data_IF_951093560759
#
_entry.id   IF_951093560759
#
_cell.length_a   1.000
_cell.length_b   1.000
_cell.length_c   1.000
_cell.angle_alpha   90.00
_cell.angle_beta   90.00
_cell.angle_gamma   90.00
#
_symmetry.space_group_name_H-M   'P 1'
#
loop_
_entity.id
_entity.type
_entity.pdbx_description
1 polymer ?
#
# COMPACT_ATOMS: atom_id res chain seq x y z
N UNK A 1 -10.82 -10.83 4.14
CA UNK A 1 -9.66 -9.64 4.24
C UNK A 1 -9.73 -8.91 5.34
N UNK A 2 -8.92 -9.17 6.77
CA UNK A 2 -8.66 -8.05 7.67
C UNK A 2 -8.63 -6.40 6.97
N UNK A 3 -9.58 -5.47 7.52
CA UNK A 3 -9.94 -4.02 6.95
C UNK A 3 -8.10 -3.65 6.98
N UNK A 4 -7.84 -3.22 6.09
CA UNK A 4 -6.31 -2.67 5.54
C UNK A 4 -6.20 -1.47 6.89
N UNK A 5 -5.38 -0.95 7.52
CA UNK A 5 -5.47 -0.48 8.77
C UNK A 5 -5.13 0.96 7.45
N UNK A 6 -6.12 2.06 8.30
CA UNK A 6 -6.36 3.37 7.49
C UNK A 6 -5.37 4.43 7.15
N UNK A 7 -4.31 4.34 7.64
CA UNK A 7 -2.92 4.62 7.36
C UNK A 7 -2.29 3.88 6.43
N UNK A 8 -1.47 4.93 5.42
CA UNK A 8 -0.85 4.61 4.38
C UNK A 8 0.41 3.94 4.59
N UNK A 9 0.24 2.56 3.96
CA UNK A 9 1.76 1.58 4.31
C UNK A 9 2.65 2.45 3.89
N UNK A 10 4.09 1.72 4.60
CA UNK A 10 4.92 2.50 3.57
C UNK A 10 5.98 1.20 2.91
N UNK A 11 6.89 1.64 1.83
CA UNK A 11 7.40 0.91 1.01
C UNK A 11 8.82 0.33 1.97
N UNK A 12 9.01 -1.02 2.65
CA UNK A 12 10.08 -1.42 2.72
C UNK A 12 11.13 -1.41 2.38
N UNK A 13 11.35 -1.00 1.23
CA UNK A 13 12.68 -0.69 0.37
C UNK A 13 12.79 1.27 0.87
N UNK A 14 11.70 2.18 1.34
CA UNK A 14 12.04 3.38 1.93
C UNK A 14 12.85 3.26 3.06
N UNK A 15 12.80 1.97 3.46
CA UNK A 15 13.09 1.88 5.16
C UNK A 15 14.55 1.76 5.11
N UNK A 16 14.98 0.63 3.78
CA UNK A 16 16.29 0.46 3.96
C UNK A 16 17.18 1.59 3.36
N UNK A 17 16.34 2.34 2.57
CA UNK A 17 17.00 4.04 1.78
C UNK A 17 17.57 4.67 3.03
N UNK A 18 17.33 4.60 4.33
CA UNK A 18 17.74 5.33 5.45
C UNK A 18 18.99 4.79 5.63
N UNK A 19 20.24 5.67 5.45
CA UNK A 19 21.29 5.33 5.85
C UNK A 19 22.07 5.35 6.79
N UNK A 20 21.22 6.27 7.73
CA UNK A 20 21.52 5.91 9.34
C UNK A 20 20.87 5.41 9.94
N UNK A 21 19.92 4.21 9.64
CA UNK A 21 19.75 2.91 10.02
C UNK A 21 20.67 2.24 9.98
N UNK A 22 21.33 1.97 8.90
CA UNK A 22 22.69 0.60 8.76
C UNK A 22 21.52 -0.38 8.32
N UNK A 23 20.74 -0.90 8.46
CA UNK A 23 19.58 -1.58 7.85
C UNK A 23 20.05 -2.51 6.79
N UNK A 24 20.12 -3.81 6.99
CA UNK A 24 20.33 -4.57 5.70
C UNK A 24 19.32 -6.10 5.62
N UNK A 25 19.05 -5.38 3.92
CA UNK A 25 18.17 -6.74 3.98
C UNK A 25 19.10 -7.89 2.76
N UNK A 26 18.07 -8.95 4.00
CA UNK A 26 18.53 -10.36 3.85
C UNK A 26 18.03 -11.36 3.22
N UNK A 27 16.27 -11.36 2.96
CA UNK A 27 15.72 -12.12 2.23
C UNK A 27 14.33 -10.76 1.53
N UNK A 28 14.09 -11.08 -0.18
CA UNK A 28 13.20 -10.47 -0.11
C UNK A 28 12.05 -8.69 0.14
N UNK A 29 12.77 -7.84 -0.01
CA UNK A 29 12.55 -6.77 0.48
C UNK A 29 11.53 -5.76 -0.58
N UNK A 30 11.65 -6.29 -1.60
CA UNK A 30 10.56 -5.69 -2.62
C UNK A 30 9.14 -5.63 -3.11
N UNK A 31 8.83 -4.58 -3.21
CA UNK A 31 7.39 -4.66 -3.25
C UNK A 31 6.13 -4.79 -1.92
N UNK A 32 6.87 -5.29 -0.81
CA UNK A 32 6.59 -5.30 0.37
C UNK A 32 6.03 -4.14 1.07
N UNK A 33 4.80 -3.74 1.65
CA UNK A 33 4.29 -2.98 2.82
C UNK A 33 3.86 -2.81 3.91
N UNK A 34 4.92 -1.52 4.67
CA UNK A 34 4.47 -1.93 6.20
C UNK A 34 3.48 -0.65 6.64
N UNK A 35 2.71 -1.54 7.84
CA UNK A 35 1.48 -0.40 8.10
C UNK A 35 1.87 -0.04 9.59
N UNK A 36 2.91 -1.27 10.35
CA UNK A 36 3.69 -0.73 11.51
C UNK A 36 4.77 -1.49 12.10
N UNK A 37 5.07 -0.99 13.23
CA UNK A 37 6.32 -1.26 13.49
C UNK A 37 6.18 -1.86 15.19
N UNK A 38 6.52 -3.20 15.70
CA UNK A 38 6.72 -3.43 16.84
C UNK A 38 8.02 -4.09 17.13
N UNK A 39 8.68 -3.62 18.43
CA UNK A 39 9.63 -4.86 19.17
C UNK A 39 8.82 -5.98 19.91
N UNK A 40 9.57 -7.22 19.40
CA UNK A 40 8.94 -7.92 20.31
C UNK A 40 9.93 -9.47 21.06
N UNK A 41 10.02 -9.60 21.85
CA UNK A 41 11.00 -10.54 22.34
C UNK A 41 10.53 -11.83 22.86
N UNK A 42 9.16 -12.28 22.54
CA UNK A 42 8.05 -13.01 22.73
C UNK A 42 8.72 -14.25 22.23
N UNK A 43 8.93 -15.90 22.56
CA UNK A 43 9.04 -17.11 21.93
C UNK A 43 7.81 -17.13 20.95
N UNK A 44 6.57 -16.83 21.43
CA UNK A 44 5.47 -16.51 20.31
C UNK A 44 4.34 -15.21 20.30
N UNK A 45 5.01 -14.27 19.47
CA UNK A 45 4.30 -12.84 19.29
C UNK A 45 2.60 -12.99 19.06
N UNK A 46 2.79 -14.14 17.78
CA UNK A 46 1.37 -14.50 17.03
C UNK A 46 0.06 -13.57 17.49
N UNK A 47 -0.09 -14.22 18.53
CA UNK A 47 -1.55 -13.68 19.47
C UNK A 47 -1.59 -12.46 19.46
N UNK A 48 -0.80 -11.25 19.13
CA UNK A 48 -0.77 -9.97 19.44
C UNK A 48 -0.94 -8.89 17.67
N UNK A 49 -0.43 -9.73 16.62
CA UNK A 49 -0.29 -9.31 15.87
C UNK A 49 -1.65 -8.92 15.05
N UNK A 50 -2.01 -8.25 14.21
CA UNK A 50 -3.37 -7.81 13.25
C UNK A 50 -2.30 -7.76 11.72
N UNK A 51 -1.63 -7.87 11.68
CA UNK A 51 -1.25 -7.91 10.24
C UNK A 51 -0.49 -6.36 9.32
N UNK A 52 0.49 -6.73 8.87
CA UNK A 52 1.26 -5.83 8.26
C UNK A 52 2.24 -4.92 9.17
N UNK A 53 2.97 -5.81 9.91
CA UNK A 53 3.72 -5.32 10.76
C UNK A 53 5.35 -5.69 10.30
N UNK A 54 6.17 -5.12 10.67
CA UNK A 54 7.94 -5.41 10.79
C UNK A 54 7.70 -5.35 12.26
N UNK A 55 8.06 -7.07 12.44
CA UNK A 55 8.89 -7.13 13.70
C UNK A 55 9.59 -6.86 14.12
N UNK A 56 10.19 -6.19 15.17
CA UNK A 56 11.75 -6.36 15.33
C UNK A 56 11.99 -7.18 16.43
N UNK A 57 13.28 -7.50 16.63
CA UNK A 57 13.67 -8.55 17.69
C UNK A 57 15.06 -9.08 17.89
N UNK A 58 15.57 -8.61 19.04
CA UNK A 58 16.82 -9.03 19.64
C UNK A 58 16.94 -11.08 19.42
N UNK A 59 16.07 -11.76 19.29
CA UNK A 59 16.29 -12.98 19.55
C UNK A 59 16.47 -13.66 20.49
N UNK A 60 15.75 -12.51 22.22
CA UNK A 60 16.63 -13.19 23.28
C UNK A 60 15.66 -14.38 23.87
N UNK A 61 14.49 -14.72 22.95
CA UNK A 61 13.66 -15.85 23.56
C UNK A 61 13.15 -16.83 22.08
N UNK A 62 14.48 -16.60 21.18
CA UNK A 62 14.01 -17.82 20.06
C UNK A 62 14.39 -18.86 20.50
N UNK A 63 13.31 -19.61 20.13
CA UNK A 63 13.92 -21.34 20.66
C UNK A 63 14.27 -21.98 19.38
N UNK A 64 14.76 -23.48 19.69
CA UNK A 64 15.56 -23.76 18.42
C UNK A 64 14.70 -24.06 17.26
N UNK A 65 13.50 -24.09 17.33
CA UNK A 65 12.20 -23.67 16.27
C UNK A 65 12.05 -22.57 15.35
N UNK A 66 13.65 -22.25 14.39
CA UNK A 66 13.04 -21.18 13.99
C UNK A 66 12.42 -21.45 12.81
N UNK A 67 11.66 -22.32 12.15
CA UNK A 67 10.74 -23.00 11.49
C UNK A 67 9.38 -22.42 11.80
N UNK A 68 9.18 -23.37 12.29
CA UNK A 68 7.82 -22.95 13.35
C UNK A 68 7.55 -21.39 14.09
N UNK A 69 8.58 -20.29 14.61
CA UNK A 69 8.26 -19.30 14.55
C UNK A 69 8.21 -18.17 13.45
N UNK A 70 8.75 -19.09 12.23
CA UNK A 70 8.78 -17.73 11.28
C UNK A 70 7.09 -18.24 10.47
N UNK A 71 6.79 -19.55 10.58
CA UNK A 71 5.73 -20.03 9.97
C UNK A 71 4.16 -19.32 10.62
N UNK A 72 4.80 -19.38 12.18
CA UNK A 72 3.44 -18.53 13.06
C UNK A 72 3.64 -16.88 12.50
N UNK A 73 4.01 -16.09 12.35
CA UNK A 73 4.35 -15.35 11.74
C UNK A 73 3.60 -14.73 10.61
N UNK A 74 4.24 -15.77 9.97
CA UNK A 74 3.56 -15.58 7.95
C UNK A 74 2.26 -15.57 8.39
N UNK A 75 1.78 -16.64 8.80
CA UNK A 75 -0.01 -16.74 9.30
C UNK A 75 -0.58 -15.98 9.89
N UNK A 76 -0.04 -15.12 11.11
CA UNK A 76 -0.35 -14.15 11.49
C UNK A 76 -0.35 -12.40 10.66
N UNK A 77 0.14 -12.84 9.35
CA UNK A 77 0.09 -11.62 8.81
C UNK A 77 1.15 -10.57 8.74
N UNK A 78 2.60 -10.63 9.42
CA UNK A 78 4.09 -10.44 9.08
C UNK A 78 4.33 -9.90 8.36
N UNK A 79 4.63 -8.45 8.12
CA UNK A 79 5.25 -7.63 7.08
C UNK A 79 6.51 -8.04 6.41
N UNK A 80 6.98 -8.28 7.56
CA UNK A 80 9.01 -8.06 8.05
C UNK A 80 9.07 -8.50 9.06
N UNK A 81 10.67 -9.45 9.03
CA UNK A 81 11.21 -9.57 10.25
C UNK A 81 12.45 -8.92 10.13
N UNK A 82 13.11 -7.85 11.46
CA UNK A 82 13.75 -7.37 11.30
C UNK A 82 14.84 -7.44 12.84
N UNK A 83 15.88 -8.08 12.25
CA UNK A 83 16.65 -8.89 13.31
C UNK A 83 17.85 -8.02 14.01
N UNK A 84 17.95 -7.72 15.62
CA UNK A 84 18.88 -7.27 16.00
C UNK A 84 20.21 -7.48 16.09
N UNK A 85 21.55 -7.47 15.69
CA UNK A 85 22.64 -8.04 15.87
C UNK A 85 23.45 -7.91 17.24
N UNK A 86 23.46 -8.13 18.02
CA UNK A 86 24.62 -7.55 19.03
C UNK A 86 23.32 -7.25 20.29
N UNK A 87 23.65 -7.31 21.40
CA UNK A 87 24.45 -8.46 22.25
C UNK A 87 24.15 -9.78 22.33
N UNK A 88 23.04 -10.21 21.94
CA UNK A 88 22.81 -11.54 22.34
C UNK A 88 22.99 -12.13 21.40
N UNK A 89 23.05 -11.94 19.75
CA UNK A 89 23.61 -12.68 18.68
C UNK A 89 24.76 -12.35 17.79
N UNK A 90 26.25 -12.24 17.40
CA UNK A 90 26.73 -11.75 16.83
C UNK A 90 26.37 -11.94 15.11
N UNK A 91 25.66 -12.66 14.41
CA UNK A 91 24.70 -12.22 12.72
C UNK A 91 23.38 -12.95 13.70
N UNK A 92 22.67 -13.03 11.92
CA UNK A 92 21.56 -13.19 12.28
C UNK A 92 21.51 -14.83 12.10
N UNK A 93 20.68 -16.02 13.13
CA UNK A 93 20.73 -17.01 12.82
C UNK A 93 21.05 -17.57 11.53
N UNK A 94 21.59 -18.50 10.88
CA UNK A 94 21.16 -19.38 9.80
C UNK A 94 20.25 -19.84 9.35
N UNK A 95 19.75 -20.45 10.50
CA UNK A 95 17.91 -21.23 10.44
C UNK A 95 17.05 -20.40 10.46
N UNK A 96 16.79 -19.16 11.09
CA UNK A 96 16.34 -17.96 10.91
C UNK A 96 16.02 -17.51 9.35
N UNK A 97 17.36 -17.32 8.48
CA UNK A 97 17.30 -16.77 7.58
C UNK A 97 16.52 -17.77 6.34
N UNK A 98 17.54 -19.30 6.99
CA UNK A 98 16.49 -20.24 5.83
C UNK A 98 15.15 -20.52 6.49
N UNK A 99 14.25 -20.17 7.50
CA UNK A 99 13.06 -20.37 7.13
C UNK A 99 12.44 -18.85 6.49
N UNK A 100 13.14 -17.93 6.65
CA UNK A 100 12.55 -16.59 6.16
C UNK A 100 12.26 -16.82 4.59
N UNK A 101 13.09 -17.24 4.07
CA UNK A 101 13.49 -17.40 2.40
C UNK A 101 12.13 -19.10 2.33
N UNK A 102 12.39 -20.02 3.10
CA UNK A 102 11.28 -20.54 3.05
C UNK A 102 10.14 -20.69 2.97
N UNK A 103 9.18 -19.69 4.22
CA UNK A 103 8.30 -18.88 4.50
C UNK A 103 7.91 -17.39 3.37
N UNK A 104 8.69 -16.92 3.11
CA UNK A 104 8.62 -16.10 1.98
C UNK A 104 8.91 -14.43 2.78
N UNK A 105 9.01 -14.42 4.20
CA UNK A 105 9.06 -13.41 5.00
C UNK A 105 10.33 -12.82 5.08
N UNK A 106 10.03 -11.35 4.07
CA UNK A 106 11.06 -10.21 4.33
C UNK A 106 12.10 -10.20 5.71
N UNK A 107 12.73 -10.47 5.12
CA UNK A 107 14.00 -10.37 7.00
C UNK A 107 15.44 -9.18 6.40
N UNK A 108 15.32 -8.45 7.91
CA UNK A 108 16.15 -7.46 7.91
C UNK A 108 17.38 -7.51 8.94
N UNK A 109 18.40 -7.33 8.42
CA UNK A 109 19.52 -6.74 9.56
C UNK A 109 19.56 -5.85 10.38
N UNK A 110 19.27 -5.48 12.08
CA UNK A 110 19.77 -4.34 12.38
C UNK A 110 21.09 -4.42 13.05
N UNK A 111 21.93 -3.38 12.10
CA UNK A 111 23.50 -3.43 12.95
C UNK A 111 23.28 -2.91 14.48
N UNK A 112 24.20 -3.43 15.13
CA UNK A 112 24.84 -3.31 16.31
C UNK A 112 25.01 -1.80 16.49
N UNK A 113 23.96 -0.77 17.82
CA UNK A 113 24.21 0.38 17.79
C UNK A 113 22.93 1.15 17.08
N UNK A 114 22.18 0.34 16.77
CA UNK A 114 21.35 0.93 16.00
C UNK A 114 19.77 0.19 16.39
N UNK A 115 19.02 1.59 17.46
CA UNK A 115 18.06 0.78 18.50
C UNK A 115 16.59 0.56 17.80
N UNK A 116 16.13 0.00 18.28
CA UNK A 116 14.71 -0.38 17.81
C UNK A 116 13.93 0.50 17.27
N UNK A 117 14.12 1.72 18.59
CA UNK A 117 13.35 3.30 18.59
C UNK A 117 13.72 3.78 17.22
N UNK A 118 15.04 3.58 17.02
CA UNK A 118 15.28 4.76 15.92
C UNK A 118 14.54 4.05 14.58
N UNK A 119 14.47 2.69 14.78
CA UNK A 119 13.66 1.60 13.48
C UNK A 119 11.86 2.35 13.40
N UNK A 120 11.99 2.39 14.48
CA UNK A 120 10.06 2.39 14.61
C UNK A 120 9.84 4.10 14.41
N UNK A 121 11.00 4.69 15.05
CA UNK A 121 10.63 6.78 14.61
C UNK A 121 10.78 6.46 13.29
N UNK A 122 11.51 6.26 12.69
CA UNK A 122 12.01 6.37 10.93
C UNK A 122 10.40 5.87 10.18
N UNK A 123 9.88 4.69 10.43
CA UNK A 123 8.54 4.04 10.15
C UNK A 123 7.63 5.10 10.15
N UNK A 124 7.31 5.18 11.32
CA UNK A 124 6.65 6.32 11.77
C UNK A 124 6.36 7.77 11.73
N UNK A 125 7.70 7.98 11.10
CA UNK A 125 8.11 9.87 10.31
C UNK A 125 7.86 9.14 8.70
N UNK A 126 8.17 8.09 7.81
CA UNK A 126 7.74 7.83 6.62
C UNK A 126 6.08 7.26 6.63
N UNK A 127 5.67 7.16 7.42
CA UNK A 127 3.82 6.68 7.96
C UNK A 127 3.35 7.92 7.52
N UNK A 128 3.45 8.70 8.36
CA UNK A 128 3.31 10.34 8.70
C UNK A 128 3.42 11.20 7.15
N UNK A 129 4.52 11.31 7.18
CA UNK A 129 4.88 11.45 5.70
C UNK A 129 4.12 10.96 4.50
N UNK A 130 3.65 10.08 4.27
CA UNK A 130 2.72 9.25 3.32
C UNK A 130 1.48 9.55 3.49
N UNK A 131 0.81 9.67 5.03
CA UNK A 131 -0.46 9.98 5.36
C UNK A 131 -0.68 11.54 4.35
N UNK A 132 0.24 12.82 4.78
CA UNK A 132 0.53 13.81 4.25
C UNK A 132 0.29 14.21 2.99
N UNK A 133 1.32 13.17 2.00
CA UNK A 133 1.46 13.15 0.67
C UNK A 133 0.00 12.94 0.21
N UNK A 134 -0.76 11.96 0.68
CA UNK A 134 -2.47 11.18 0.02
C UNK A 134 -3.15 12.66 0.60
N UNK A 135 -3.20 13.06 1.74
CA UNK A 135 -4.23 13.79 1.82
C UNK A 135 -4.14 15.23 0.42
N UNK A 136 -2.73 15.31 1.01
CA UNK A 136 -2.43 16.65 -0.08
C UNK A 136 -3.07 16.64 -1.26
N UNK A 137 -2.90 14.87 -2.12
CA UNK A 137 -3.10 14.40 -3.30
C UNK A 137 -4.68 14.63 -3.63
N UNK A 138 -5.50 14.39 -2.52
CA UNK A 138 -6.97 13.97 -2.79
C UNK A 138 -7.30 15.78 -2.36
N UNK A 139 -7.06 16.76 -1.77
CA UNK A 139 -7.19 18.37 -1.80
C UNK A 139 -7.18 19.03 -2.85
N UNK A 140 -5.61 18.47 -3.39
CA UNK A 140 -4.94 18.98 -5.33
C UNK A 140 -6.50 18.63 -5.94
N UNK A 141 -6.93 17.39 -5.80
CA UNK A 141 -7.74 16.80 -6.81
C UNK A 141 -9.24 17.68 -6.99
N UNK A 142 -9.21 17.81 -5.44
CA UNK A 142 -10.64 18.49 -5.39
C UNK A 142 -10.98 19.65 -5.71
N UNK A 143 -9.93 20.61 -5.23
CA UNK A 143 -9.40 21.82 -6.10
C UNK A 143 -9.60 22.17 -7.49
N UNK A 144 -9.06 21.35 -8.39
CA UNK A 144 -8.80 21.21 -9.66
C UNK A 144 -10.16 20.59 -10.54
N UNK A 145 -10.66 20.08 -9.54
CA UNK A 145 -12.17 19.75 -10.43
C UNK A 145 -12.68 21.09 -10.18
N UNK A 146 -12.81 21.55 -9.05
CA UNK A 146 -13.26 22.98 -8.85
C UNK A 146 -13.65 23.46 -9.61
N UNK A 147 -12.24 23.93 -10.11
CA UNK A 147 -11.94 25.15 -10.96
C UNK A 147 -12.24 24.58 -12.18
N UNK A 148 -12.44 23.43 -12.61
CA UNK A 148 -13.22 22.96 -13.84
C UNK A 148 -14.26 23.07 -13.75
N UNK A 149 -14.88 22.84 -13.00
CA UNK A 149 -16.34 23.16 -13.15
C UNK A 149 -16.79 24.87 -12.51
N UNK A 150 -16.09 25.61 -12.74
CA UNK A 150 -16.33 27.12 -12.82
C UNK A 150 -15.76 27.88 -13.95
N UNK A 151 -15.60 26.77 -14.76
CA UNK A 151 -15.41 27.26 -16.37
C UNK A 151 -16.72 27.62 -17.26
N UNK A 152 -16.04 28.48 -18.54
CA UNK A 152 -17.47 28.57 -19.24
C UNK A 152 -17.87 27.55 -19.58
N UNK A 153 -17.38 26.38 -20.12
CA UNK A 153 -17.63 25.57 -20.27
C UNK A 153 -17.19 23.97 -19.17
N UNK A 154 -18.28 23.40 -18.61
CA UNK A 154 -17.91 22.90 -17.02
C UNK A 154 -17.62 21.69 -17.07
N UNK A 155 -18.55 21.30 -18.16
CA UNK A 155 -18.73 19.88 -18.35
C UNK A 155 -17.56 18.61 -18.67
N UNK A 156 -17.02 19.53 -20.36
CA UNK A 156 -15.96 18.85 -20.85
C UNK A 156 -14.84 19.30 -19.96
N UNK A 157 -14.57 20.17 -19.32
CA UNK A 157 -13.46 21.30 -18.54
C UNK A 157 -13.37 19.82 -17.24
N UNK A 158 -14.25 19.44 -16.79
CA UNK A 158 -14.18 18.42 -15.63
C UNK A 158 -14.01 17.09 -16.58
N UNK A 159 -14.54 16.67 -17.00
CA UNK A 159 -14.63 15.35 -17.41
C UNK A 159 -12.99 15.12 -17.96
N UNK A 160 -12.69 16.25 -18.58
CA UNK A 160 -11.14 16.32 -19.09
C UNK A 160 -10.09 15.98 -17.65
N UNK A 161 -10.31 16.95 -16.88
CA UNK A 161 -9.51 16.98 -15.35
C UNK A 161 -9.36 15.44 -14.43
N UNK A 162 -10.69 14.84 -15.11
CA UNK A 162 -11.18 13.77 -13.92
C UNK A 162 -10.38 12.44 -14.97
N UNK A 163 -10.67 12.70 -16.52
CA UNK A 163 -9.57 11.37 -17.07
C UNK A 163 -8.09 11.93 -16.81
N UNK A 164 -7.59 12.78 -16.67
CA UNK A 164 -6.08 13.29 -16.12
C UNK A 164 -5.85 12.50 -14.83
N UNK A 165 -6.17 12.99 -13.98
CA UNK A 165 -6.67 12.22 -12.54
C UNK A 165 -6.52 11.04 -11.78
N UNK A 166 -7.33 10.50 -13.06
CA UNK A 166 -7.35 8.77 -12.67
C UNK A 166 -6.60 8.32 -13.76
N UNK A 167 -5.81 9.07 -14.89
CA UNK A 167 -5.06 8.16 -15.99
C UNK A 167 -5.54 7.58 -17.02
N UNK A 168 -7.08 7.77 -17.00
CA UNK A 168 -7.77 7.17 -17.59
C UNK A 168 -8.87 7.48 -18.92
N UNK A 169 -10.03 7.27 -18.93
CA UNK A 169 -10.62 7.48 -20.00
C UNK A 169 -12.47 7.56 -18.93
N UNK A 170 -13.03 8.82 -18.96
CA UNK A 170 -14.37 9.05 -18.59
C UNK A 170 -15.12 9.06 -19.54
N UNK A 171 -16.13 8.93 -19.60
CA UNK A 171 -17.59 9.41 -20.24
C UNK A 171 -18.60 9.63 -20.01
N UNK A 172 -19.35 10.64 -19.86
CA UNK A 172 -20.70 11.08 -19.28
C UNK A 172 -21.61 10.65 -20.29
N UNK A 173 -22.21 9.38 -19.29
CA UNK A 173 -23.58 8.67 -19.56
C UNK A 173 -24.44 9.79 -19.63
N UNK A 174 -25.70 9.98 -20.03
CA UNK A 174 -26.99 11.64 -20.19
C UNK A 174 -27.47 10.42 -19.22
N UNK A 175 -28.46 11.15 -17.91
CA UNK A 175 -29.43 10.25 -17.12
C UNK A 175 -30.58 10.11 -17.77
N UNK A 176 -30.97 8.99 -17.66
CA UNK A 176 -32.43 8.58 -17.59
C UNK A 176 -33.64 10.12 -17.74
N UNK A 177 -34.28 10.48 -18.27
CA UNK A 177 -34.90 11.70 -18.17
C UNK A 177 -35.58 11.03 -17.00
N UNK A 178 -35.62 12.08 -16.07
CA UNK A 178 -36.36 11.95 -15.11
C UNK A 178 -37.75 12.56 -15.58
N UNK A 179 -38.72 12.37 -15.31
CA UNK A 179 -40.25 13.03 -16.09
C UNK A 179 -40.19 14.80 -15.36
N UNK A 180 -39.15 15.32 -15.85
CA UNK A 180 -39.35 16.75 -15.88
C UNK A 180 -39.48 17.18 -17.19
N UNK A 181 -40.87 17.62 -18.17
CA UNK A 181 -40.46 18.20 -19.07
C UNK A 181 -40.07 19.52 -19.87
N UNK A 182 -38.86 18.74 -20.31
CA UNK A 182 -37.76 19.79 -20.76
C UNK A 182 -37.44 19.60 -21.80
N UNK A 183 -38.07 19.90 -23.22
CA UNK A 183 -37.72 19.26 -24.45
C UNK A 183 -35.85 19.64 -24.91
N UNK A 184 -35.08 18.65 -25.25
CA UNK A 184 -33.97 18.57 -25.81
C UNK A 184 -33.74 17.39 -26.89
N UNK A 185 -34.17 18.04 -28.40
CA UNK A 185 -34.56 17.23 -29.42
C UNK A 185 -32.65 17.15 -29.68
N UNK A 186 -32.10 15.96 -29.86
CA UNK A 186 -30.94 15.24 -29.68
C UNK A 186 -30.54 14.16 -29.48
N UNK A 187 -31.19 13.14 -29.83
CA UNK A 187 -31.09 11.60 -29.23
C UNK A 187 -30.58 10.86 -30.41
N UNK A 188 -30.83 11.39 -31.57
CA UNK A 188 -30.27 10.72 -33.23
C UNK A 188 -28.53 10.60 -33.07
N UNK A 189 -27.31 11.54 -32.78
CA UNK A 189 -26.69 11.49 -33.25
C UNK A 189 -25.65 10.91 -32.24
N UNK A 190 -26.64 10.28 -30.55
CA UNK A 190 -25.34 9.95 -29.79
C UNK A 190 -24.86 7.95 -29.82
N UNK A 191 -26.24 7.84 -30.88
CA UNK A 191 -25.76 5.94 -30.44
C UNK A 191 -24.31 5.52 -31.91
N UNK A 192 -24.19 6.87 -32.58
CA UNK A 192 -23.12 6.72 -33.73
C UNK A 192 -21.55 6.81 -32.87
N UNK A 193 -21.80 8.08 -31.41
CA UNK A 193 -20.66 7.93 -31.03
C UNK A 193 -20.36 6.92 -29.87
N UNK A 194 -21.41 6.05 -29.38
CA UNK A 194 -21.52 5.20 -28.58
C UNK A 194 -20.97 3.64 -29.53
N UNK A 195 -21.32 3.81 -30.69
CA UNK A 195 -20.72 2.38 -31.60
C UNK A 195 -19.29 2.47 -32.25
N UNK A 196 -18.66 4.36 -31.92
CA UNK A 196 -17.71 4.86 -32.09
C UNK A 196 -16.52 4.50 -31.08
N UNK A 197 -17.19 4.38 -30.10
CA UNK A 197 -16.19 3.62 -28.61
C UNK A 197 -16.45 2.39 -28.45
N UNK A 198 -17.68 1.77 -29.34
CA UNK A 198 -17.51 0.11 -29.12
C UNK A 198 -16.47 -0.67 -30.07
N UNK A 199 -16.22 0.64 -31.22
CA UNK A 199 -15.11 0.11 -32.26
C UNK A 199 -13.55 -0.04 -31.94
N UNK A 200 -13.65 0.74 -30.48
CA UNK A 200 -12.56 0.96 -29.65
C UNK A 200 -11.92 -0.37 -29.09
N UNK A 201 -13.48 -1.11 -28.52
CA UNK A 201 -13.70 -1.87 -27.53
C UNK A 201 -12.51 -3.29 -28.20
N UNK A 202 -12.62 -3.48 -29.38
CA UNK A 202 -12.02 -4.78 -29.72
C UNK A 202 -11.17 -5.80 -28.73
N UNK A 203 -11.41 -6.33 -27.40
CA UNK A 203 -10.19 -6.66 -27.17
C UNK A 203 -10.76 -7.09 -25.82
N UNK A 204 -12.10 -7.75 -25.43
CA UNK A 204 -13.39 -7.77 -23.90
C UNK A 204 -13.07 -6.71 -22.68
N UNK A 205 -13.76 -5.88 -22.52
CA UNK A 205 -14.43 -5.61 -21.53
C UNK A 205 -15.57 -5.98 -21.24
N UNK A 206 -16.11 -6.59 -20.39
CA UNK A 206 -17.34 -7.00 -19.61
C UNK A 206 -17.31 -6.05 -18.56
N UNK A 207 -18.49 -5.94 -18.29
CA UNK A 207 -19.48 -4.91 -17.46
C UNK A 207 -19.79 -6.32 -16.27
N UNK A 208 -19.45 -5.93 -15.49
CA UNK A 208 -20.28 -6.68 -13.97
C UNK A 208 -21.00 -6.02 -13.06
N UNK A 209 -22.05 -5.85 -13.85
CA UNK A 209 -23.07 -5.50 -12.61
C UNK A 209 -23.76 -6.49 -11.55
N UNK A 210 -23.05 -6.50 -10.08
CA UNK A 210 -23.59 -7.25 -8.72
C UNK A 210 -23.57 -6.61 -7.37
#
# INVERSE_FOLDING_TARGET
>A
MPDQPPTPGIALSALLADRELGLRGLHAVEGVAVHAVHASEMADPSPYLLGGELLLTAGAQLGPDADGYVARLVTAGAAALGFGVAPVHEEVPPELVAACARHGLPLLEVPPGTPFTAVARTVWRLMAEARTRELRRVTEAQQALAAAAARPEPVPAVLRRLAASLGGRVVLLPGRPGTGAGSCAGSARLWHLLRAADQICDGQARVYCG
#
